data_IF_645745341641
#
_entry.id   IF_645745341641
#
_cell.length_a   1.000
_cell.length_b   1.000
_cell.length_c   1.000
_cell.angle_alpha   90.00
_cell.angle_beta   90.00
_cell.angle_gamma   90.00
#
_symmetry.space_group_name_H-M   'P 1'
#
loop_
_entity.id
_entity.type
_entity.pdbx_description
1 polymer ?
#
# COMPACT_ATOMS: atom_id res chain seq x y z
N UNK A 1 18.29 17.78 -29.27
CA UNK A 1 17.51 16.42 -30.41
C UNK A 1 17.45 15.23 -29.30
N UNK A 2 16.35 14.97 -28.60
CA UNK A 2 15.95 13.80 -27.82
C UNK A 2 17.15 12.70 -27.67
N UNK A 3 17.34 13.08 -26.25
CA UNK A 3 17.97 11.59 -25.31
C UNK A 3 16.27 11.28 -24.79
N UNK A 4 15.98 10.47 -24.91
CA UNK A 4 14.66 10.09 -24.06
C UNK A 4 13.63 9.33 -25.02
N UNK A 5 14.17 8.02 -25.16
CA UNK A 5 12.62 6.67 -25.70
C UNK A 5 13.75 5.72 -25.22
N UNK A 6 13.89 5.00 -24.46
CA UNK A 6 14.86 3.68 -24.74
C UNK A 6 14.71 3.19 -23.36
N UNK A 7 14.03 3.24 -22.25
CA UNK A 7 13.99 2.98 -20.96
C UNK A 7 12.50 2.10 -20.38
N UNK A 8 11.66 1.62 -21.54
CA UNK A 8 9.89 1.56 -21.05
C UNK A 8 9.64 0.05 -21.63
N UNK A 9 10.17 -0.96 -22.32
CA UNK A 9 10.02 -2.04 -22.69
C UNK A 9 9.44 -3.22 -22.40
N UNK A 10 9.15 -3.29 -20.83
CA UNK A 10 8.87 -4.15 -20.26
C UNK A 10 8.32 -3.83 -18.92
N UNK A 11 6.66 -3.31 -18.94
CA UNK A 11 6.05 -2.72 -17.42
C UNK A 11 5.97 -4.26 -16.67
N UNK A 12 6.23 -4.26 -15.74
CA UNK A 12 6.05 -5.84 -15.11
C UNK A 12 4.95 -6.44 -15.04
N UNK A 13 3.70 -5.46 -14.44
CA UNK A 13 2.52 -5.32 -14.30
C UNK A 13 1.63 -6.49 -15.65
N UNK A 14 2.03 -5.07 -16.94
CA UNK A 14 1.67 -5.03 -17.76
C UNK A 14 1.66 -6.56 -18.44
N UNK A 15 3.42 -7.05 -18.33
CA UNK A 15 3.07 -8.73 -18.50
C UNK A 15 2.61 -10.18 -17.72
N UNK A 16 2.76 -9.64 -16.05
CA UNK A 16 2.24 -10.58 -15.62
C UNK A 16 0.61 -10.27 -15.75
N UNK A 17 0.21 -9.53 -15.80
CA UNK A 17 -1.62 -9.54 -15.83
C UNK A 17 -1.86 -10.00 -17.78
N UNK A 18 -1.02 -9.62 -18.43
CA UNK A 18 -1.14 -10.66 -19.73
C UNK A 18 -2.00 -9.87 -20.58
N UNK A 19 -1.62 -8.73 -20.13
CA UNK A 19 -2.54 -7.26 -20.55
C UNK A 19 -2.34 -7.04 -22.40
N UNK A 20 -3.29 -7.54 -23.16
CA UNK A 20 -3.46 -7.29 -24.31
C UNK A 20 -3.57 -6.05 -24.75
N UNK A 21 -2.37 -5.32 -25.62
CA UNK A 21 -1.90 -3.91 -26.02
C UNK A 21 -3.01 -2.85 -26.44
N UNK A 22 -4.04 -3.93 -27.05
CA UNK A 22 -5.48 -3.32 -27.69
C UNK A 22 -6.64 -3.32 -27.35
N UNK A 23 -6.55 -3.81 -25.69
CA UNK A 23 -7.41 -3.75 -24.49
C UNK A 23 -8.09 -1.94 -23.87
N UNK A 24 -9.16 -1.90 -23.53
CA UNK A 24 -9.63 -1.26 -22.61
C UNK A 24 -8.60 -0.64 -20.96
N UNK A 25 -8.39 -1.72 -21.00
CA UNK A 25 -7.27 -1.78 -19.96
C UNK A 25 -5.88 -1.19 -20.27
N UNK A 26 -5.61 -1.55 -21.31
CA UNK A 26 -3.84 -0.91 -21.80
C UNK A 26 -5.00 0.49 -21.66
N UNK A 27 -5.31 1.19 -22.09
CA UNK A 27 -5.82 1.74 -22.71
C UNK A 27 -6.23 3.07 -21.39
N UNK A 28 -6.94 2.20 -20.52
CA UNK A 28 -6.95 2.76 -18.85
C UNK A 28 -5.28 3.25 -18.51
N UNK A 29 -4.82 2.78 -18.46
CA UNK A 29 -3.35 2.40 -18.08
C UNK A 29 -1.96 3.17 -18.59
N UNK A 30 -2.47 3.66 -19.98
CA UNK A 30 -2.14 4.67 -20.89
C UNK A 30 -2.57 5.99 -20.32
N UNK A 31 -3.78 6.25 -19.58
CA UNK A 31 -4.81 7.19 -19.62
C UNK A 31 -3.42 7.59 -17.96
N UNK A 32 -3.21 6.59 -16.88
CA UNK A 32 -2.77 6.74 -15.64
C UNK A 32 -1.00 6.92 -16.08
N UNK A 33 -1.12 6.89 -16.80
CA UNK A 33 0.63 6.54 -17.49
C UNK A 33 1.59 7.23 -15.77
N UNK A 34 1.08 7.91 -15.53
CA UNK A 34 2.10 8.32 -14.30
C UNK A 34 2.16 7.93 -12.86
N UNK A 35 1.21 6.90 -12.75
CA UNK A 35 0.87 5.61 -11.90
C UNK A 35 1.37 4.81 -12.22
N UNK A 36 1.30 4.38 -13.21
CA UNK A 36 1.88 3.27 -14.03
C UNK A 36 3.48 3.13 -14.20
N UNK A 37 3.92 4.25 -14.69
CA UNK A 37 5.09 4.36 -14.87
C UNK A 37 6.35 4.35 -13.24
N UNK A 38 5.59 5.31 -12.49
CA UNK A 38 6.06 5.10 -10.97
C UNK A 38 5.81 4.31 -10.37
N UNK A 39 4.84 3.09 -10.54
CA UNK A 39 4.71 1.85 -10.22
C UNK A 39 6.01 1.07 -10.82
N UNK A 40 6.20 1.14 -11.36
CA UNK A 40 7.37 0.25 -12.17
C UNK A 40 8.77 0.64 -11.68
N UNK A 41 8.87 2.07 -11.62
CA UNK A 41 9.93 2.92 -11.05
C UNK A 41 10.57 2.46 -9.30
N UNK A 42 9.26 2.23 -8.60
CA UNK A 42 9.47 1.64 -7.72
C UNK A 42 10.29 0.33 -7.17
N UNK A 43 9.40 -0.54 -8.33
CA UNK A 43 10.08 -2.14 -8.56
C UNK A 43 11.29 -1.87 -8.75
N UNK A 44 11.68 -0.94 -9.39
CA UNK A 44 13.22 -0.91 -10.28
C UNK A 44 13.89 0.09 -8.90
N UNK A 45 13.92 0.48 -7.87
CA UNK A 45 13.94 1.18 -6.71
C UNK A 45 14.26 0.07 -6.12
N UNK A 46 13.87 -0.77 -5.71
CA UNK A 46 13.29 -2.04 -4.98
C UNK A 46 14.47 -3.18 -5.73
N UNK A 47 14.18 -3.65 -7.26
CA UNK A 47 15.23 -4.34 -7.54
C UNK A 47 16.16 -4.40 -8.59
N UNK A 48 16.01 -3.36 -8.77
CA UNK A 48 17.65 -3.24 -9.63
C UNK A 48 19.21 -3.20 -8.73
N UNK A 49 19.71 -4.44 -9.78
CA UNK A 49 21.08 -4.41 -9.03
C UNK A 49 21.99 -3.07 -9.00
N UNK A 50 21.60 -2.53 -10.33
CA UNK A 50 22.61 -0.59 -10.99
C UNK A 50 22.28 0.45 -9.97
N UNK A 51 21.00 0.02 -9.12
CA UNK A 51 20.45 1.49 -8.25
C UNK A 51 20.75 0.71 -7.03
N UNK A 52 21.76 -0.31 -6.64
CA UNK A 52 21.83 -1.00 -5.21
C UNK A 52 23.27 -1.38 -4.79
N UNK A 53 24.31 -0.99 -5.43
CA UNK A 53 25.70 -1.24 -5.31
C UNK A 53 26.16 -1.09 -3.84
N UNK A 54 25.65 -0.09 -2.79
CA UNK A 54 25.98 0.27 -1.52
C UNK A 54 24.99 -0.42 -0.92
N UNK A 55 23.76 -1.15 -1.25
CA UNK A 55 22.79 -1.08 -0.55
C UNK A 55 22.85 -2.55 0.35
N UNK A 56 22.52 -1.99 1.83
CA UNK A 56 22.40 -2.81 3.40
C UNK A 56 21.69 -3.99 3.44
N UNK A 57 20.92 -4.16 2.76
CA UNK A 57 19.56 -5.27 2.40
C UNK A 57 20.01 -5.54 0.95
N UNK A 58 20.31 -7.09 0.62
CA UNK A 58 20.87 -7.40 -0.95
C UNK A 58 19.97 -7.70 -1.67
N UNK A 59 20.06 -7.64 -2.89
CA UNK A 59 18.84 -8.29 -4.35
C UNK A 59 18.31 -9.71 -3.36
N UNK A 60 19.31 -10.76 -3.53
CA UNK A 60 18.93 -12.17 -3.45
C UNK A 60 17.81 -12.30 -1.50
N UNK A 61 17.95 -11.09 -0.84
CA UNK A 61 16.75 -11.19 0.29
C UNK A 61 15.89 -10.77 -0.17
N UNK A 62 15.82 -9.45 -1.16
CA UNK A 62 14.65 -8.53 -1.65
C UNK A 62 13.96 -9.85 -2.12
N UNK A 63 14.29 -10.52 -2.98
CA UNK A 63 13.77 -11.34 -3.94
C UNK A 63 13.21 -12.55 -2.97
N UNK A 64 13.93 -12.75 -2.16
CA UNK A 64 13.36 -13.90 -1.12
C UNK A 64 12.18 -13.42 -0.12
N UNK A 65 12.37 -12.63 0.55
CA UNK A 65 10.91 -12.28 1.10
C UNK A 65 10.06 -11.44 0.15
N UNK A 66 9.87 -10.90 -0.91
CA UNK A 66 9.14 -11.04 -2.38
C UNK A 66 8.72 -12.47 -2.50
N UNK A 67 9.13 -14.00 -2.73
CA UNK A 67 8.57 -15.25 -2.89
C UNK A 67 7.43 -15.33 -1.80
N UNK A 68 8.38 -14.97 -0.36
CA UNK A 68 7.37 -15.36 1.03
C UNK A 68 5.94 -14.64 0.99
N UNK A 69 6.42 -13.20 0.65
CA UNK A 69 5.21 -12.32 0.70
C UNK A 69 3.76 -12.75 -0.53
N UNK A 70 4.57 -13.06 -1.69
CA UNK A 70 3.23 -13.42 -2.60
C UNK A 70 2.95 -14.42 -2.49
N UNK A 71 3.96 -15.90 -1.74
CA UNK A 71 3.22 -16.89 -1.18
C UNK A 71 1.69 -16.49 -0.19
N UNK A 72 2.12 -15.76 0.95
CA UNK A 72 1.06 -15.30 1.49
C UNK A 72 0.26 -14.62 1.18
N UNK A 73 -0.04 -14.17 0.12
CA UNK A 73 -0.96 -13.32 -0.62
C UNK A 73 -1.45 -14.51 -1.71
N UNK A 74 -1.25 -15.86 -1.65
CA UNK A 74 -1.42 -16.54 -2.53
C UNK A 74 -1.54 -16.31 -3.78
N UNK A 75 -0.84 -15.14 -4.53
CA UNK A 75 -0.63 -14.83 -6.19
C UNK A 75 0.76 -15.58 -6.71
N UNK A 76 -0.01 -16.32 -7.41
CA UNK A 76 0.53 -17.44 -8.31
C UNK A 76 1.76 -16.60 -8.74
N UNK A 77 1.27 -16.04 -9.86
CA UNK A 77 1.75 -15.22 -11.10
C UNK A 77 3.10 -14.64 -10.53
N UNK A 78 2.63 -14.05 -9.17
CA UNK A 78 3.70 -13.06 -8.23
C UNK A 78 4.83 -13.53 -7.49
N UNK A 79 4.33 -14.90 -7.18
CA UNK A 79 5.17 -15.56 -6.74
C UNK A 79 6.08 -16.01 -7.63
N UNK A 80 5.67 -17.23 -9.00
CA UNK A 80 6.42 -17.67 -9.79
C UNK A 80 7.31 -16.59 -10.38
N UNK A 81 6.73 -15.31 -10.32
CA UNK A 81 7.98 -14.20 -10.96
C UNK A 81 9.40 -14.15 -10.31
N UNK A 82 8.65 -14.02 -8.98
CA UNK A 82 10.17 -13.69 -7.77
C UNK A 82 10.86 -15.46 -7.79
N UNK A 83 10.58 -15.99 -7.71
CA UNK A 83 11.11 -17.52 -7.88
C UNK A 83 12.10 -17.91 -8.65
N UNK A 84 12.07 -17.30 -9.91
CA UNK A 84 12.77 -17.16 -10.67
C UNK A 84 13.91 -16.46 -10.77
N UNK A 85 13.73 -14.93 -10.23
CA UNK A 85 14.67 -14.29 -10.46
C UNK A 85 15.37 -14.59 -9.23
N UNK A 86 15.18 -15.45 -8.33
CA UNK A 86 15.48 -15.71 -6.51
C UNK A 86 16.50 -16.83 -7.28
N UNK A 87 16.09 -17.93 -8.60
CA UNK A 87 17.22 -19.04 -8.73
C UNK A 87 18.44 -18.72 -9.02
N UNK A 88 18.50 -17.53 -9.17
CA UNK A 88 20.11 -17.25 -9.90
C UNK A 88 21.17 -16.68 -8.16
N UNK A 89 20.38 -17.15 -7.42
CA UNK A 89 20.81 -16.67 -6.16
C UNK A 89 20.88 -18.02 -4.82
N UNK A 90 22.25 -17.95 -4.33
CA UNK A 90 21.79 -19.03 -3.37
C UNK A 90 20.52 -18.86 -2.23
N UNK A 91 20.00 -20.20 -1.92
CA UNK A 91 19.25 -20.11 -0.75
C UNK A 91 19.66 -19.31 0.67
N UNK A 92 19.15 -18.32 1.71
CA UNK A 92 19.38 -17.70 2.73
C UNK A 92 19.39 -18.63 3.77
N UNK A 93 20.52 -18.69 4.16
CA UNK A 93 20.82 -19.35 5.69
C UNK A 93 19.96 -18.37 6.93
N UNK A 94 18.87 -19.50 7.49
CA UNK A 94 17.98 -18.64 8.23
C UNK A 94 18.46 -18.37 9.62
N UNK A 95 19.32 -17.32 10.00
CA UNK A 95 19.75 -17.04 11.32
C UNK A 95 18.44 -16.54 12.13
N UNK A 96 18.92 -16.10 13.46
CA UNK A 96 18.09 -15.84 13.93
C UNK A 96 17.60 -14.36 13.92
N UNK A 97 18.64 -13.68 13.32
CA UNK A 97 18.01 -12.17 13.42
C UNK A 97 17.25 -12.03 11.72
N UNK A 98 17.63 -13.37 10.68
CA UNK A 98 16.71 -13.30 9.71
C UNK A 98 15.60 -13.52 9.94
N UNK A 99 14.81 -14.78 11.19
CA UNK A 99 13.88 -15.08 11.29
C UNK A 99 12.88 -13.62 11.73
N UNK A 100 13.88 -13.24 12.34
CA UNK A 100 13.26 -11.67 12.85
C UNK A 100 12.60 -10.77 11.60
N UNK A 101 12.88 -10.86 10.94
CA UNK A 101 12.86 -10.29 9.54
C UNK A 101 11.75 -10.71 9.04
N UNK A 102 11.95 -11.92 8.79
CA UNK A 102 10.74 -13.23 8.55
C UNK A 102 9.45 -12.79 8.65
N UNK A 103 9.53 -12.15 10.23
CA UNK A 103 8.43 -12.28 11.31
C UNK A 103 7.74 -10.88 11.49
N UNK A 104 9.07 -9.79 11.07
CA UNK A 104 8.60 -8.43 11.02
C UNK A 104 7.52 -8.76 8.93
N UNK A 105 8.23 -9.46 8.23
CA UNK A 105 7.26 -9.56 6.63
C UNK A 105 6.27 -10.13 6.91
N UNK A 106 6.20 -10.88 7.65
CA UNK A 106 4.46 -11.84 8.12
C UNK A 106 3.42 -10.96 8.46
N UNK A 107 3.92 -10.26 9.32
CA UNK A 107 3.21 -9.67 10.36
C UNK A 107 2.76 -7.91 9.51
N UNK A 108 3.35 -7.79 8.82
CA UNK A 108 3.25 -6.35 7.70
C UNK A 108 2.20 -7.04 6.73
N UNK A 109 2.31 -8.32 6.33
CA UNK A 109 1.78 -9.10 5.03
C UNK A 109 0.00 -9.67 6.02
N UNK A 110 0.11 -10.26 6.80
CA UNK A 110 -1.05 -10.69 6.84
C UNK A 110 -2.16 -10.01 8.10
N UNK A 111 -1.13 -9.37 9.03
CA UNK A 111 -1.73 -8.64 10.12
C UNK A 111 -0.88 -7.40 10.78
N UNK A 112 -1.02 -6.34 10.05
CA UNK A 112 -0.01 -5.30 10.36
C UNK A 112 -0.82 -4.36 11.30
N UNK A 113 -1.86 -4.63 11.42
CA UNK A 113 -2.69 -3.65 12.96
C UNK A 113 -2.02 -4.85 14.35
N UNK A 114 -1.19 -5.94 13.74
CA UNK A 114 -0.65 -6.46 15.40
C UNK A 114 0.99 -6.20 15.46
N UNK A 115 1.37 -5.08 14.82
CA UNK A 115 2.61 -4.31 14.81
C UNK A 115 2.65 -3.70 15.90
N UNK A 116 3.75 -3.79 16.75
CA UNK A 116 4.64 -2.85 17.76
C UNK A 116 5.87 -1.85 18.01
N UNK A 117 6.23 -1.05 18.78
CA UNK A 117 7.49 -1.19 18.98
C UNK A 117 8.19 -2.08 19.36
N UNK A 118 8.06 -3.06 20.07
CA UNK A 118 8.96 -4.01 20.56
C UNK A 118 9.04 -4.78 19.15
N UNK A 119 8.58 -5.14 18.25
CA UNK A 119 9.08 -5.39 17.10
C UNK A 119 9.65 -5.11 16.70
N UNK A 120 9.70 -4.01 16.02
CA UNK A 120 10.73 -3.25 15.85
C UNK A 120 12.20 -2.77 16.48
N UNK A 121 12.07 -2.80 17.44
CA UNK A 121 12.84 -2.70 18.62
C UNK A 121 14.44 -4.54 18.78
N UNK A 122 13.59 -5.47 18.47
CA UNK A 122 13.96 -6.44 18.17
C UNK A 122 14.77 -7.12 16.83
N UNK A 123 14.02 -6.11 16.06
CA UNK A 123 14.90 -6.31 14.59
C UNK A 123 16.50 -5.71 14.90
N UNK A 124 16.30 -4.33 15.46
CA UNK A 124 17.49 -3.50 15.95
C UNK A 124 18.92 -4.01 17.21
N UNK A 125 17.93 -5.35 17.77
CA UNK A 125 18.75 -5.32 18.88
C UNK A 125 19.13 -6.73 18.13
N UNK A 126 19.18 -7.32 17.28
CA UNK A 126 19.52 -8.19 16.26
C UNK A 126 20.20 -7.67 15.71
N UNK A 127 20.69 -6.57 15.22
CA UNK A 127 21.56 -6.41 14.25
C UNK A 127 21.57 -5.19 12.84
N UNK A 128 19.93 -5.39 12.68
CA UNK A 128 19.55 -4.48 11.48
C UNK A 128 19.51 -2.99 11.73
N UNK A 129 20.42 -2.24 10.40
CA UNK A 129 20.20 -1.08 10.99
C UNK A 129 18.78 -0.19 11.00
N UNK A 130 18.54 0.52 10.86
CA UNK A 130 17.08 1.72 11.18
C UNK A 130 17.03 1.80 9.15
N UNK A 131 17.73 1.89 8.18
CA UNK A 131 17.82 1.50 6.99
C UNK A 131 17.46 0.71 6.35
N UNK A 132 17.95 -0.55 6.89
CA UNK A 132 17.59 -1.87 6.41
C UNK A 132 16.09 -2.01 6.71
N UNK A 133 15.67 -2.02 8.16
CA UNK A 133 14.14 -1.91 8.34
C UNK A 133 13.27 -1.09 7.52
N UNK A 134 13.61 0.36 7.44
CA UNK A 134 12.63 1.24 6.61
C UNK A 134 12.56 0.19 5.01
N UNK A 135 13.72 -0.14 4.87
CA UNK A 135 13.71 -0.42 3.41
C UNK A 135 12.84 -1.89 3.32
N UNK A 136 12.87 -2.63 4.38
CA UNK A 136 12.23 -3.76 4.04
C UNK A 136 11.24 -3.96 4.36
N UNK A 137 10.20 -3.01 5.21
CA UNK A 137 8.96 -2.55 5.41
C UNK A 137 8.31 -1.88 4.29
N UNK A 138 9.38 -0.89 3.58
CA UNK A 138 8.77 -0.89 1.91
C UNK A 138 8.62 -1.53 0.86
N UNK A 139 9.93 -2.41 1.19
CA UNK A 139 9.33 -3.78 0.12
C UNK A 139 8.08 -4.42 0.35
N UNK A 140 8.06 -4.67 1.67
CA UNK A 140 6.89 -5.61 2.37
C UNK A 140 5.79 -4.99 1.49
N UNK A 141 5.83 -3.66 1.82
CA UNK A 141 4.64 -3.25 1.43
C UNK A 141 4.02 -2.67 0.31
N UNK A 142 5.11 -2.68 -1.12
CA UNK A 142 5.07 -2.31 -2.43
C UNK A 142 4.82 -3.88 -3.23
N UNK A 143 5.25 -5.02 -2.33
CA UNK A 143 4.86 -6.08 -2.87
C UNK A 143 3.59 -6.48 -2.67
N UNK A 144 2.68 -6.42 -0.96
CA UNK A 144 1.85 -6.25 -0.88
C UNK A 144 0.92 -5.55 -1.88
N UNK A 145 0.77 -4.18 -2.97
CA UNK A 145 0.52 -3.21 -3.23
C UNK A 145 0.28 -3.83 -4.64
N UNK A 146 1.44 -4.69 -5.21
CA UNK A 146 1.76 -5.02 -6.88
C UNK A 146 1.43 -6.19 -6.84
N UNK A 147 0.74 -6.88 -5.64
CA UNK A 147 -0.12 -8.32 -5.76
C UNK A 147 -1.46 -7.68 -6.00
N UNK A 148 -2.05 -7.13 -4.99
CA UNK A 148 -3.27 -6.68 -5.20
C UNK A 148 -3.53 -5.75 -6.49
N UNK A 149 -3.02 -5.18 -7.29
CA UNK A 149 -2.88 -4.34 -8.77
C UNK A 149 -3.13 -5.78 -9.50
N UNK A 150 -2.10 -6.73 -9.48
CA UNK A 150 -1.96 -7.66 -10.26
C UNK A 150 -3.41 -8.20 -10.42
N UNK A 151 -3.45 -8.90 -9.27
CA UNK A 151 -5.13 -9.47 -9.13
C UNK A 151 -6.35 -8.67 -9.69
N UNK A 152 -6.64 -7.19 -9.00
CA UNK A 152 -7.48 -6.54 -10.15
C UNK A 152 -7.40 -6.33 -11.73
N UNK A 153 -6.10 -6.69 -12.30
CA UNK A 153 -6.23 -5.88 -13.61
C UNK A 153 -6.45 -7.35 -14.30
N UNK A 154 -5.97 -8.35 -13.59
CA UNK A 154 -6.49 -9.83 -14.19
C UNK A 154 -8.02 -9.79 -14.66
N UNK A 155 -8.36 -9.10 -13.01
CA UNK A 155 -9.92 -9.60 -13.26
C UNK A 155 -10.56 -8.82 -14.46
N UNK A 156 -10.01 -7.38 -14.06
CA UNK A 156 -10.76 -6.52 -15.50
C UNK A 156 -9.82 -6.82 -17.19
N UNK A 157 -8.80 -7.88 -17.11
CA UNK A 157 -8.72 -8.38 -18.35
C UNK A 157 -9.32 -9.57 -18.43
N UNK A 158 -10.74 -9.81 -17.92
CA UNK A 158 -11.10 -11.08 -18.03
C UNK A 158 -10.75 -12.37 -17.75
N UNK A 159 -9.12 -12.09 -17.12
CA UNK A 159 -8.65 -13.82 -16.78
C UNK A 159 -8.85 -14.49 -15.79
N UNK A 160 -8.71 -15.49 -15.65
CA UNK A 160 -9.43 -16.14 -14.25
C UNK A 160 -7.90 -15.70 -13.81
N UNK A 161 -8.39 -15.97 -11.98
CA UNK A 161 -8.28 -16.13 -10.70
C UNK A 161 -8.14 -16.95 -9.99
N UNK A 162 -7.36 -17.47 -9.25
CA UNK A 162 -7.67 -18.40 -7.73
C UNK A 162 -8.44 -17.69 -6.68
N UNK A 163 -9.91 -18.59 -6.34
CA UNK A 163 -11.03 -18.36 -5.86
C UNK A 163 -10.23 -18.63 -4.24
N UNK A 164 -10.44 -17.57 -3.49
CA UNK A 164 -10.10 -17.73 -2.10
C UNK A 164 -11.31 -18.53 -1.28
N UNK A 165 -10.99 -18.87 -0.31
CA UNK A 165 -12.28 -19.65 0.55
C UNK A 165 -13.21 -17.97 0.90
N UNK A 166 -14.20 -18.16 0.84
CA UNK A 166 -15.73 -17.55 1.06
C UNK A 166 -15.46 -16.66 1.89
N UNK A 167 -14.35 -16.00 2.52
CA UNK A 167 -14.51 -14.83 4.00
C UNK A 167 -15.56 -13.81 3.55
N UNK A 168 -16.33 -13.20 4.37
CA UNK A 168 -16.40 -11.75 4.22
C UNK A 168 -15.25 -10.95 4.46
N UNK A 169 -15.05 -10.23 3.86
CA UNK A 169 -14.35 -9.12 4.31
C UNK A 169 -15.31 -8.13 4.96
N UNK A 170 -14.56 -7.54 5.98
CA UNK A 170 -15.25 -7.33 7.12
C UNK A 170 -14.05 -6.26 7.66
N UNK A 171 -14.83 -5.03 8.47
CA UNK A 171 -14.13 -4.54 9.14
C UNK A 171 -12.97 -4.77 10.03
N UNK A 172 -12.25 -4.12 10.39
CA UNK A 172 -11.14 -5.19 10.84
C UNK A 172 -10.46 -4.74 12.34
N UNK A 173 -9.67 -5.06 13.03
CA UNK A 173 -9.58 -4.98 14.12
C UNK A 173 -8.49 -3.86 14.31
N UNK A 174 -8.78 -3.20 15.07
CA UNK A 174 -7.60 -1.97 15.69
C UNK A 174 -6.91 -1.65 16.96
N UNK A 175 -6.15 -0.97 17.44
CA UNK A 175 -5.54 -0.71 18.67
C UNK A 175 -6.43 -0.25 19.37
N UNK A 176 -6.80 -0.47 20.74
CA UNK A 176 -7.66 0.34 21.27
C UNK A 176 -6.78 0.78 22.72
N UNK A 177 -5.29 0.62 22.78
CA UNK A 177 -4.82 0.95 23.94
C UNK A 177 -4.82 3.06 23.98
N UNK A 178 -5.14 3.17 24.96
CA UNK A 178 -5.18 4.87 25.43
C UNK A 178 -4.25 5.31 24.98
N UNK A 179 -2.90 5.36 25.21
CA UNK A 179 -1.46 5.69 25.24
C UNK A 179 -0.77 4.90 23.86
N UNK A 180 0.11 6.08 23.20
CA UNK A 180 0.80 4.96 22.45
C UNK A 180 2.50 4.85 23.41
N UNK A 181 3.58 4.39 22.29
CA UNK A 181 4.83 4.47 23.70
C UNK A 181 5.02 5.31 23.99
N UNK A 182 5.07 6.73 23.78
CA UNK A 182 5.32 7.58 24.19
C UNK A 182 4.66 8.27 25.64
N UNK A 183 3.77 7.78 25.66
CA UNK A 183 2.58 7.88 26.70
C UNK A 183 1.98 8.78 26.35
N UNK A 184 1.49 9.38 24.89
CA UNK A 184 0.41 10.73 24.26
C UNK A 184 -0.87 9.85 24.34
N UNK A 185 -2.00 10.68 24.52
CA UNK A 185 -3.02 10.42 24.17
C UNK A 185 -3.39 9.80 22.48
N UNK A 186 -3.91 8.17 22.69
CA UNK A 186 -4.23 7.65 21.45
C UNK A 186 -6.05 7.56 21.22
N UNK A 187 -5.90 7.64 19.58
CA UNK A 187 -7.65 7.38 19.47
C UNK A 187 -7.59 5.30 20.04
N UNK A 188 -8.87 5.66 20.54
CA UNK A 188 -9.12 3.77 20.08
C UNK A 188 -10.41 3.34 19.66
N UNK A 189 -10.98 4.82 18.85
CA UNK A 189 -12.56 3.70 17.68
C UNK A 189 -11.55 4.77 16.41
N UNK A 190 -12.21 4.45 15.58
CA UNK A 190 -12.11 4.74 14.30
C UNK A 190 -13.17 6.40 14.69
N UNK A 191 -12.06 7.82 13.25
CA UNK A 191 -12.80 8.75 14.14
C UNK A 191 -12.15 9.74 12.17
N UNK A 192 -13.25 11.04 12.28
CA UNK A 192 -12.76 11.75 11.11
C UNK A 192 -12.09 13.01 11.85
N UNK A 193 -11.82 12.92 12.79
CA UNK A 193 -10.96 14.10 13.62
C UNK A 193 -9.62 13.97 13.38
N UNK A 194 -8.79 15.01 12.95
CA UNK A 194 -7.42 15.38 12.60
C UNK A 194 -6.34 14.71 13.93
N UNK A 195 -5.84 13.77 13.31
CA UNK A 195 -4.84 12.69 14.08
C UNK A 195 -3.12 13.31 14.11
N UNK A 196 -2.57 13.15 14.86
CA UNK A 196 -0.92 13.15 14.62
C UNK A 196 -0.25 11.55 14.61
N UNK A 197 0.47 11.45 13.77
CA UNK A 197 1.53 10.15 13.81
C UNK A 197 2.42 10.34 14.91
N UNK A 198 3.12 9.40 15.26
CA UNK A 198 4.78 9.46 15.86
C UNK A 198 5.30 8.41 15.24
N UNK A 199 6.81 8.31 15.35
CA UNK A 199 7.40 7.08 14.71
C UNK A 199 7.61 6.52 15.69
N UNK A 200 8.01 5.16 15.47
CA UNK A 200 8.40 4.45 16.94
C UNK A 200 10.07 4.31 16.64
N UNK A 201 11.06 4.56 15.56
CA UNK A 201 12.23 4.89 15.03
C UNK A 201 11.97 5.96 15.33
N UNK A 202 13.39 6.94 15.60
CA UNK A 202 13.67 8.66 14.92
C UNK A 202 13.83 8.54 13.47
N UNK A 203 13.21 9.64 12.75
CA UNK A 203 13.53 9.87 11.19
C UNK A 203 14.79 10.88 11.33
N UNK A 204 15.22 10.59 10.18
CA UNK A 204 16.44 11.15 9.86
C UNK A 204 16.23 12.69 9.74
N UNK A 205 16.92 12.87 11.27
CA UNK A 205 16.80 14.46 10.73
C UNK A 205 17.10 15.12 9.48
N UNK A 206 16.85 16.43 9.30
CA UNK A 206 16.86 16.96 7.99
C UNK A 206 18.36 17.06 7.29
N UNK A 207 18.79 17.55 8.22
CA UNK A 207 20.35 18.21 8.06
C UNK A 207 21.47 16.98 7.74
N UNK A 208 20.77 15.85 8.08
CA UNK A 208 21.86 14.99 7.70
C UNK A 208 21.35 14.37 6.03
N UNK A 209 20.36 14.62 5.38
CA UNK A 209 19.83 14.44 3.95
C UNK A 209 20.98 15.18 3.42
N UNK A 210 21.31 14.75 2.04
CA UNK A 210 22.19 15.68 1.21
C UNK A 210 21.45 16.77 0.71
N UNK A 211 22.12 17.64 -0.04
CA UNK A 211 21.37 18.76 -0.62
C UNK A 211 20.29 18.00 -1.79
N UNK A 212 20.79 17.08 -2.71
CA UNK A 212 19.57 16.66 -3.76
C UNK A 212 18.37 16.12 -2.85
N UNK A 213 18.68 15.53 -1.86
CA UNK A 213 17.80 14.49 -0.71
C UNK A 213 16.59 15.68 -0.26
N UNK A 214 17.46 16.75 0.48
CA UNK A 214 16.57 17.82 0.66
C UNK A 214 15.69 18.09 -0.12
N UNK A 215 15.96 18.65 -1.61
CA UNK A 215 15.45 19.09 -2.43
C UNK A 215 14.51 18.44 -3.00
N UNK A 216 14.46 17.14 -2.89
CA UNK A 216 13.10 16.10 -3.45
C UNK A 216 11.90 15.81 -2.37
N UNK A 217 12.87 16.13 -1.01
CA UNK A 217 11.70 16.45 -0.02
C UNK A 217 10.80 17.85 0.25
N UNK A 218 11.57 18.73 0.08
CA UNK A 218 11.38 20.17 -0.32
C UNK A 218 10.17 20.30 -1.57
N UNK A 219 10.27 19.66 -2.73
CA UNK A 219 9.51 19.55 -3.80
C UNK A 219 7.89 18.73 -3.41
N UNK A 220 8.00 17.23 -2.28
CA UNK A 220 6.71 17.24 -2.21
C UNK A 220 6.19 17.80 -0.96
N UNK A 221 6.53 18.83 0.12
CA UNK A 221 6.46 18.91 1.06
C UNK A 221 6.36 17.83 2.47
N UNK A 222 7.53 17.70 2.03
CA UNK A 222 7.73 16.76 2.81
C UNK A 222 8.38 17.16 4.22
N UNK A 223 9.16 18.33 4.00
CA UNK A 223 10.41 18.44 4.78
C UNK A 223 10.40 18.65 6.72
N UNK A 224 9.02 18.32 6.95
CA UNK A 224 8.71 18.33 8.41
C UNK A 224 8.23 17.55 8.64
N UNK A 225 7.82 16.39 7.78
CA UNK A 225 6.87 15.24 8.44
C UNK A 225 8.33 14.43 8.86
N UNK A 226 7.83 14.00 9.90
CA UNK A 226 8.84 12.53 10.66
C UNK A 226 8.74 11.09 9.46
N UNK A 227 7.31 10.94 9.29
CA UNK A 227 7.09 10.01 8.36
C UNK A 227 7.53 9.70 7.15
N UNK A 228 7.72 11.38 6.09
CA UNK A 228 8.14 10.79 5.30
C UNK A 228 9.79 10.77 5.29
N UNK A 229 10.37 11.82 6.13
CA UNK A 229 12.03 11.95 6.94
C UNK A 229 12.23 10.41 7.44
N UNK A 230 11.70 9.62 7.88
CA UNK A 230 11.66 7.80 8.08
C UNK A 230 12.09 7.29 6.83
N UNK A 231 10.89 7.37 6.11
CA UNK A 231 10.82 6.80 4.76
C UNK A 231 12.12 7.25 3.72
N UNK A 232 12.55 8.46 3.66
CA UNK A 232 13.43 8.75 3.16
C UNK A 232 14.82 8.47 3.47
N UNK A 233 14.88 7.44 4.45
CA UNK A 233 16.18 6.53 4.29
C UNK A 233 16.15 5.82 3.35
N UNK A 234 15.47 5.42 2.48
CA UNK A 234 15.65 5.02 1.01
C UNK A 234 14.81 5.46 -0.03
N UNK A 235 15.17 7.25 -0.57
CA UNK A 235 14.78 8.37 -0.98
C UNK A 235 14.03 7.69 -2.64
N UNK A 236 15.10 6.72 -2.66
CA UNK A 236 14.51 6.48 -4.16
C UNK A 236 13.19 5.70 -4.35
N UNK A 237 12.93 4.84 -3.54
CA UNK A 237 11.29 4.13 -3.40
C UNK A 237 10.65 5.22 -2.77
N UNK A 238 10.74 6.02 -1.92
CA UNK A 238 9.91 6.98 -1.21
C UNK A 238 9.74 7.90 -2.31
N UNK A 239 10.54 8.43 -2.94
CA UNK A 239 10.30 8.97 -4.59
C UNK A 239 8.98 8.41 -5.31
N UNK A 240 9.27 7.85 -5.98
CA UNK A 240 8.55 6.89 -7.18
C UNK A 240 7.17 6.03 -6.06
N UNK A 241 7.02 6.17 -5.00
CA UNK A 241 5.90 5.73 -3.94
C UNK A 241 4.85 7.55 -4.16
N UNK A 242 5.63 8.70 -4.06
CA UNK A 242 5.16 9.96 -3.74
C UNK A 242 4.30 10.19 -5.57
N UNK A 243 5.18 9.78 -6.03
CA UNK A 243 5.08 10.03 -7.50
C UNK A 243 3.92 9.35 -7.76
N UNK A 244 3.58 7.67 -7.53
CA UNK A 244 2.50 7.15 -7.72
C UNK A 244 1.26 7.53 -7.05
N UNK A 245 1.37 8.16 -5.75
CA UNK A 245 0.30 8.61 -4.83
C UNK A 245 -0.23 9.66 -5.80
N UNK A 246 0.31 10.52 -6.04
CA UNK A 246 -0.09 11.51 -6.87
C UNK A 246 -0.83 11.25 -8.43
N UNK A 247 0.15 10.48 -9.25
CA UNK A 247 -0.58 9.74 -10.12
C UNK A 247 -1.84 8.71 -9.94
N UNK A 248 -2.56 8.53 -9.16
CA UNK A 248 -3.25 7.99 -8.36
C UNK A 248 -4.88 9.12 -7.99
N UNK A 249 -4.46 10.22 -7.14
CA UNK A 249 -5.20 11.12 -6.67
C UNK A 249 -5.74 12.10 -7.31
N UNK A 250 -4.33 12.79 -7.87
CA UNK A 250 -4.21 13.79 -8.82
C UNK A 250 -4.52 13.95 -10.05
N UNK A 251 -5.39 13.27 -10.43
CA UNK A 251 -5.83 13.09 -11.68
C UNK A 251 -7.14 13.44 -12.46
N UNK A 252 -6.79 14.26 -13.92
CA UNK A 252 -8.29 14.27 -14.23
C UNK A 252 -9.23 13.30 -14.79
N UNK A 253 -10.28 13.19 -14.87
CA UNK A 253 -11.07 11.98 -15.49
C UNK A 253 -11.08 10.94 -14.67
N UNK A 254 -12.14 10.23 -14.91
CA UNK A 254 -12.25 8.90 -14.45
C UNK A 254 -12.75 9.14 -13.02
N UNK A 255 -13.10 8.05 -11.89
CA UNK A 255 -13.28 8.07 -10.88
C UNK A 255 -13.09 9.46 -9.92
N UNK A 256 -14.22 9.98 -9.99
CA UNK A 256 -14.03 11.37 -8.61
C UNK A 256 -13.58 11.00 -7.26
N UNK A 257 -12.60 12.06 -7.27
CA UNK A 257 -11.43 12.19 -5.88
C UNK A 257 -12.42 11.76 -4.76
N UNK A 258 -13.42 12.38 -4.65
CA UNK A 258 -14.37 11.80 -2.91
C UNK A 258 -14.60 10.56 -3.27
N UNK A 259 -14.97 9.23 -4.12
CA UNK A 259 -15.09 7.86 -4.33
C UNK A 259 -13.16 7.64 -4.03
N UNK A 260 -12.19 8.26 -4.57
CA UNK A 260 -11.11 7.61 -4.21
C UNK A 260 -10.58 7.87 -2.50
N UNK A 261 -10.84 8.85 -2.31
CA UNK A 261 -10.83 9.11 -0.90
C UNK A 261 -11.91 8.03 0.23
N UNK A 262 -12.23 7.52 0.18
CA UNK A 262 -13.86 6.67 -0.01
C UNK A 262 -12.84 5.43 0.09
N UNK A 263 -12.53 4.97 -0.96
CA UNK A 263 -11.68 3.76 -1.24
C UNK A 263 -10.52 3.57 0.23
N UNK A 264 -9.89 4.58 0.10
CA UNK A 264 -8.97 4.90 0.78
C UNK A 264 -9.05 4.61 2.55
N UNK A 265 -10.26 5.33 2.93
CA UNK A 265 -11.07 5.31 4.14
C UNK A 265 -11.62 3.43 4.67
N UNK A 266 -11.69 2.92 3.73
CA UNK A 266 -12.48 1.69 3.51
C UNK A 266 -11.33 0.70 3.64
N UNK A 267 -10.23 1.08 2.69
CA UNK A 267 -9.14 0.31 2.69
C UNK A 267 -8.52 0.18 3.79
N UNK A 268 -7.82 1.54 4.61
CA UNK A 268 -7.94 1.44 6.14
C UNK A 268 -8.58 0.86 7.02
N UNK A 269 -9.97 0.75 7.07
CA UNK A 269 -10.63 -0.19 7.88
C UNK A 269 -10.68 -1.31 8.31
N UNK A 270 -10.11 -2.14 6.78
CA UNK A 270 -10.48 -3.13 6.59
C UNK A 270 -8.64 -3.78 7.38
N UNK A 271 -7.66 -2.82 7.29
CA UNK A 271 -6.16 -3.25 7.58
C UNK A 271 -6.31 -2.64 8.86
N UNK A 272 -7.08 -1.77 9.53
CA UNK A 272 -7.00 -1.65 10.94
C UNK A 272 -6.49 -0.11 11.27
N UNK A 273 -6.40 0.66 10.30
CA UNK A 273 -4.88 1.83 10.06
C UNK A 273 -6.06 3.16 10.43
N UNK A 274 -6.16 3.04 12.01
CA UNK A 274 -7.10 4.83 12.21
C UNK A 274 -6.37 5.80 11.72
N UNK A 275 -5.15 5.79 11.96
CA UNK A 275 -5.13 7.76 11.00
C UNK A 275 -5.07 7.53 9.63
N UNK A 276 -4.69 7.07 8.54
CA UNK A 276 -5.38 6.55 7.41
C UNK A 276 -6.61 6.66 6.84
N UNK A 277 -7.17 6.54 7.95
CA UNK A 277 -8.63 6.17 8.28
C UNK A 277 -9.65 7.67 8.14
N UNK A 278 -8.76 7.95 9.25
CA UNK A 278 -9.33 9.63 9.80
C UNK A 278 -9.22 10.40 8.56
N UNK A 279 -7.79 10.52 8.20
CA UNK A 279 -7.79 11.36 6.48
C UNK A 279 -8.02 11.50 5.93
N UNK A 280 -8.56 9.97 5.26
CA UNK A 280 -9.23 9.78 4.07
C UNK A 280 -10.68 9.80 4.29
N UNK A 281 -11.16 9.70 5.54
CA UNK A 281 -12.30 9.83 5.73
C UNK A 281 -13.21 11.34 5.51
N UNK A 282 -12.46 12.08 6.69
CA UNK A 282 -12.53 13.43 6.43
C UNK A 282 -12.23 14.21 5.24
N UNK A 283 -11.56 14.04 4.36
CA UNK A 283 -11.45 14.22 3.08
C UNK A 283 -13.13 13.58 2.00
N UNK A 284 -12.72 12.37 2.37
CA UNK A 284 -14.13 11.82 1.45
C UNK A 284 -15.64 12.81 2.40
N UNK A 285 -15.69 12.70 3.06
CA UNK A 285 -16.72 13.85 3.97
C UNK A 285 -16.91 15.21 3.24
N UNK A 286 -16.11 15.74 3.28
CA UNK A 286 -16.01 17.03 2.50
C UNK A 286 -15.95 17.31 0.89
N UNK A 287 -15.59 16.45 0.58
CA UNK A 287 -15.72 16.27 -1.04
C UNK A 287 -16.99 15.79 -1.43
N UNK A 288 -17.40 14.95 -0.92
CA UNK A 288 -18.76 14.26 -0.82
C UNK A 288 -20.11 15.10 -0.49
N UNK A 289 -19.76 15.62 0.06
CA UNK A 289 -21.00 16.39 1.01
C UNK A 289 -21.96 15.30 1.98
N UNK A 290 -21.24 13.97 2.08
CA UNK A 290 -21.88 12.47 2.35
C UNK A 290 -21.20 12.43 4.15
N UNK A 291 -21.18 13.47 5.51
CA UNK A 291 -20.39 13.16 6.50
C UNK A 291 -20.95 11.90 7.36
N UNK A 292 -22.44 11.46 7.53
CA UNK A 292 -23.05 11.25 7.99
C UNK A 292 -22.89 9.15 7.26
N UNK A 293 -22.91 9.40 5.99
CA UNK A 293 -22.57 8.07 5.38
C UNK A 293 -21.16 7.55 5.49
N UNK A 294 -20.06 8.57 5.78
CA UNK A 294 -18.79 8.13 5.61
C UNK A 294 -18.35 7.75 7.44
N UNK A 295 -19.27 8.65 8.22
CA UNK A 295 -19.28 8.26 9.64
C UNK A 295 -19.91 6.50 9.90
N UNK A 296 -21.05 6.61 9.20
CA UNK A 296 -21.58 5.20 9.44
C UNK A 296 -20.62 3.97 8.39
N UNK A 297 -20.29 4.34 7.97
CA UNK A 297 -18.90 3.08 7.57
C UNK A 297 -17.99 3.55 8.55
N UNK A 298 -17.34 4.27 9.07
CA UNK A 298 -15.93 4.36 10.46
C UNK A 298 -17.03 3.38 11.79
N UNK A 299 -18.60 3.96 11.71
CA UNK A 299 -18.69 3.12 13.08
C UNK A 299 -18.97 1.76 13.37
N UNK A 300 -18.65 1.08 12.01
CA UNK A 300 -18.45 -0.65 11.49
C UNK A 300 -18.03 -1.18 12.99
N UNK A 301 -18.40 -2.04 13.62
CA UNK A 301 -17.67 -2.94 14.62
C UNK A 301 -16.72 -3.88 14.01
N UNK A 302 -15.53 -4.38 14.64
CA UNK A 302 -14.70 -5.52 14.24
C UNK A 302 -15.35 -6.10 13.78
N UNK A 303 -15.43 -6.95 12.39
CA UNK A 303 -16.02 -7.80 12.01
C UNK A 303 -17.92 -7.89 11.26
N UNK A 304 -17.99 -6.70 11.29
CA UNK A 304 -18.99 -6.29 10.81
C UNK A 304 -18.90 -5.87 9.07
N UNK A 305 -20.31 -5.94 8.75
CA UNK A 305 -20.54 -5.63 6.89
C UNK A 305 -20.55 -3.89 6.80
N UNK A 306 -19.11 -3.25 5.92
CA UNK A 306 -19.07 -1.78 6.07
C UNK A 306 -19.92 -1.18 4.70
N UNK A 307 -20.84 -2.02 3.88
CA UNK A 307 -21.35 -1.40 3.18
C UNK A 307 -22.95 -1.24 3.55
N UNK A 308 -22.82 -1.44 5.03
CA UNK A 308 -24.75 -1.58 5.65
C UNK A 308 -24.81 -0.05 5.59
N UNK A 309 -26.16 -0.05 5.20
CA UNK A 309 -27.09 1.12 4.73
C UNK A 309 -26.32 1.99 3.86
N UNK A 310 -25.31 1.40 3.05
CA UNK A 310 -24.83 2.42 2.16
C UNK A 310 -25.61 2.77 0.49
N UNK A 311 -25.42 3.56 -0.50
CA UNK A 311 -26.05 3.84 -1.13
C UNK A 311 -26.05 2.52 -2.66
N UNK A 312 -26.30 1.85 -3.68
CA UNK A 312 -25.87 0.77 -4.26
C UNK A 312 -24.03 1.14 -4.90
N UNK A 313 -24.07 2.67 -5.63
CA UNK A 313 -23.18 2.65 -6.39
C UNK A 313 -21.78 2.34 -5.23
N UNK A 314 -22.02 3.46 -3.83
CA UNK A 314 -20.77 2.99 -2.33
C UNK A 314 -21.00 1.76 -2.30
N UNK A 315 -21.98 0.99 -1.92
CA UNK A 315 -21.86 -0.24 -1.58
C UNK A 315 -20.82 -1.37 -2.21
N UNK A 316 -21.01 -1.24 -3.51
CA UNK A 316 -20.04 -1.85 -4.84
C UNK A 316 -18.68 -1.31 -4.57
N UNK A 317 -18.67 -0.05 -4.81
CA UNK A 317 -17.21 0.55 -4.28
C UNK A 317 -16.62 0.04 -2.75
N UNK A 318 -17.58 -0.44 -1.84
CA UNK A 318 -16.55 -0.27 -0.70
C UNK A 318 -16.68 -2.08 -0.74
N UNK A 319 -17.31 -3.05 -0.98
CA UNK A 319 -17.49 -4.34 -0.90
C UNK A 319 -16.32 -4.77 -1.81
N UNK A 320 -15.85 -3.96 -3.29
CA UNK A 320 -15.10 -4.69 -4.05
C UNK A 320 -13.52 -3.68 -3.24
N UNK A 321 -13.13 -3.10 -2.62
CA UNK A 321 -12.38 -2.32 -1.76
C UNK A 321 -12.24 -2.87 -0.75
N UNK A 322 -12.91 -3.49 -0.13
CA UNK A 322 -12.48 -4.31 1.10
C UNK A 322 -12.15 -5.73 0.95
N UNK A 323 -12.64 -6.15 -0.18
CA UNK A 323 -12.28 -7.46 -0.83
C UNK A 323 -10.92 -7.58 -1.24
N UNK A 324 -10.78 -6.36 -2.01
CA UNK A 324 -9.42 -6.54 -2.81
C UNK A 324 -8.20 -6.07 -1.37
N UNK A 325 -8.63 -5.40 -0.44
CA UNK A 325 -7.82 -5.23 0.96
C UNK A 325 -7.42 -6.22 1.51
N UNK A 326 -8.20 -7.28 1.76
CA UNK A 326 -7.95 -8.70 2.61
C UNK A 326 -6.83 -9.26 1.95
N UNK A 327 -6.17 -9.82 3.28
CA UNK A 327 -5.00 -11.06 2.87
C UNK A 327 -5.39 -12.42 2.81
N UNK A 328 -5.27 -13.30 1.90
CA UNK A 328 -4.67 -13.24 0.52
C UNK A 328 -6.09 -12.26 0.07
N UNK A 329 -6.01 -11.45 -0.99
CA UNK A 329 -7.51 -10.74 -1.62
C UNK A 329 -8.27 -11.22 -1.92
N UNK A 330 -9.52 -11.58 -2.16
CA UNK A 330 -10.43 -11.37 -2.22
C UNK A 330 -11.54 -11.25 -3.03
N UNK A 331 -11.24 -10.10 -4.41
CA UNK A 331 -11.91 -10.25 -5.09
C UNK A 331 -11.81 -10.95 -6.49
N UNK A 332 -12.98 -10.56 -6.89
CA UNK A 332 -13.16 -11.85 -8.01
C UNK A 332 -14.01 -11.18 -8.98
N UNK A 333 -14.12 -11.67 -10.33
CA UNK A 333 -14.89 -11.59 -11.51
C UNK A 333 -16.53 -10.69 -11.20
N UNK A 334 -17.41 -11.35 -10.07
CA UNK A 334 -18.66 -10.89 -9.82
C UNK A 334 -18.36 -9.46 -9.10
N UNK A 335 -17.05 -9.29 -8.64
CA UNK A 335 -16.89 -7.68 -7.69
C UNK A 335 -16.81 -6.58 -8.89
N UNK A 336 -16.18 -7.37 -9.97
CA UNK A 336 -15.83 -6.04 -11.26
C UNK A 336 -17.57 -6.41 -12.01
N UNK A 337 -18.08 -7.23 -11.92
CA UNK A 337 -19.49 -6.68 -12.92
C UNK A 337 -20.16 -6.12 -11.95
N UNK A 338 -20.53 -6.50 -10.99
CA UNK A 338 -21.36 -5.58 -9.93
C UNK A 338 -20.42 -3.56 -9.77
N UNK A 339 -19.65 -3.58 -10.10
CA UNK A 339 -19.39 -2.03 -10.46
C UNK A 339 -19.69 -1.77 -11.71
N UNK A 340 -19.81 -1.98 -12.53
CA UNK A 340 -20.03 -2.11 -13.75
C UNK A 340 -21.73 -1.57 -14.03
N UNK A 341 -22.23 -2.91 -13.53
CA UNK A 341 -23.78 -2.85 -12.81
C UNK A 341 -24.05 -1.33 -12.33
N UNK A 342 -23.20 -0.60 -11.75
CA UNK A 342 -23.34 0.55 -11.05
C UNK A 342 -22.20 1.81 -12.28
N UNK A 343 -22.22 1.36 -13.61
CA UNK A 343 -22.13 2.51 -14.44
C UNK A 343 -20.55 2.75 -14.41
N UNK A 344 -19.54 2.23 -13.23
CA UNK A 344 -17.96 1.95 -13.79
C UNK A 344 -17.92 1.86 -15.05
N UNK A 345 -16.66 2.44 -15.71
CA UNK A 345 -16.30 2.42 -17.28
C UNK A 345 -14.87 1.44 -16.53
N UNK A 346 -13.84 0.92 -17.16
CA UNK A 346 -12.68 0.44 -17.40
C UNK A 346 -11.76 1.53 -16.81
N UNK A 347 -11.68 2.46 -16.63
CA UNK A 347 -10.71 3.51 -16.18
C UNK A 347 -11.33 4.02 -14.72
N UNK A 348 -12.55 3.86 -14.47
CA UNK A 348 -12.97 4.06 -13.34
C UNK A 348 -12.35 2.87 -12.50
N UNK A 349 -12.86 1.81 -13.09
CA UNK A 349 -12.63 0.50 -12.47
C UNK A 349 -11.31 0.04 -11.76
N UNK A 350 -10.12 0.71 -12.71
CA UNK A 350 -8.58 1.00 -12.82
C UNK A 350 -8.20 1.74 -11.53
N UNK A 351 -9.24 3.13 -11.17
CA UNK A 351 -9.05 3.90 -10.37
C UNK A 351 -9.32 3.41 -8.97
N UNK A 352 -10.29 3.16 -8.97
CA UNK A 352 -10.91 1.95 -8.01
C UNK A 352 -9.93 0.57 -7.85
N UNK A 353 -8.94 -0.07 -8.38
CA UNK A 353 -8.08 -1.17 -8.08
C UNK A 353 -6.58 -0.10 -7.71
N UNK A 354 -6.13 0.45 -8.65
CA UNK A 354 -5.15 1.33 -7.82
C UNK A 354 -4.77 2.20 -6.54
N UNK A 355 -6.09 2.73 -6.01
CA UNK A 355 -6.60 3.36 -4.79
C UNK A 355 -6.63 2.37 -4.01
N UNK A 356 -7.72 1.34 -3.67
CA UNK A 356 -7.54 0.19 -3.05
C UNK A 356 -6.26 -0.46 -2.44
N UNK A 357 -4.97 -0.58 -3.98
CA UNK A 357 -4.07 -1.46 -3.79
C UNK A 357 -2.98 -0.32 -3.19
N UNK A 358 -2.95 0.92 -3.73
CA UNK A 358 -2.22 2.08 -2.88
C UNK A 358 -1.96 2.15 -1.23
N UNK A 359 -3.34 2.34 -1.17
CA UNK A 359 -3.45 2.20 0.65
C UNK A 359 -3.55 1.13 1.18
N UNK A 360 -3.50 -0.03 0.57
CA UNK A 360 -2.90 -1.27 0.93
C UNK A 360 -1.61 -1.42 1.28
N UNK A 361 -1.02 -0.33 0.42
CA UNK A 361 0.87 -0.09 0.84
C UNK A 361 1.01 0.61 2.11
N UNK A 362 0.02 1.85 1.94
CA UNK A 362 0.20 3.45 2.77
C UNK A 362 0.13 2.70 4.10
N UNK A 363 -1.04 2.08 4.64
CA UNK A 363 -1.45 1.21 5.61
C UNK A 363 -0.67 0.53 6.18
N UNK A 364 0.41 -0.14 5.26
CA UNK A 364 1.28 -1.57 5.97
C UNK A 364 2.30 -0.53 6.50
N UNK A 365 2.49 0.51 5.82
CA UNK A 365 4.01 1.23 6.51
C UNK A 365 3.57 2.34 7.76
N UNK A 366 2.24 2.99 7.65
CA UNK A 366 1.70 3.50 8.91
C UNK A 366 1.69 2.91 10.38
N UNK A 367 0.69 1.85 10.07
CA UNK A 367 0.72 0.21 10.88
C UNK A 367 2.11 -0.33 11.85
N UNK A 368 3.11 -0.16 11.28
CA UNK A 368 4.48 -0.98 11.25
C UNK A 368 5.60 -0.44 11.84
N UNK A 369 5.54 1.56 11.30
CA UNK A 369 7.06 2.10 11.83
C UNK A 369 6.28 3.22 12.54
N UNK A 370 5.25 3.29 13.52
CA UNK A 370 4.42 4.50 14.61
C UNK A 370 3.23 3.84 14.49
N UNK A 371 2.47 4.95 15.53
CA UNK A 371 1.13 4.64 15.47
C UNK A 371 0.67 6.12 15.80
N UNK A 372 -0.67 6.06 15.86
CA UNK A 372 -1.61 7.57 15.57
C UNK A 372 -1.37 7.95 17.32
N UNK A 373 -2.05 9.64 17.29
CA UNK A 373 -1.56 10.13 18.96
C UNK A 373 -3.30 11.41 18.57
N UNK A 374 -3.84 11.75 19.76
CA UNK A 374 -4.53 13.11 19.56
C UNK A 374 -3.32 14.05 19.93
N UNK A 375 -3.74 14.77 18.81
CA UNK A 375 -2.81 16.08 19.06
C UNK A 375 -2.89 16.97 19.99
N UNK A 376 -2.32 18.02 20.87
CA UNK A 376 -2.58 18.53 21.91
C UNK A 376 -3.14 19.88 21.37
N UNK A 377 -4.66 20.49 21.97
CA UNK A 377 -4.76 21.63 21.24
C UNK A 377 -4.85 22.80 21.89
#
# INVERSE_FOLDING_TARGET
MTHANTLHTHDVLDALAEISPDSTLAAARKTREAATRHTQGSYDALFNAAVHDDATLPLSLRFWFATKISGWQQDEQLQHFYTERLADFPEPTLTPALQLALDHAERLTKTPVQAAPTHVKALEQAGWSVGDIVTLSQLIAFVNFQSRLLRGYRLIAGHRVSQPHSQAAVAGQWHTQPQTHSGKSAPQAFTQAELGWEPWVAPKPLAEFNADEQAILARFGHTDSDYFRLLGRNLPVLEQRTLTDKGIFYTSGGLPRKERELIAAVTSKVNGCIYCASVHARKASQLSKQDRDVQRLLDVVPGGDLSIGQSPRWQAIIDFSARLSATPAQVNANDVKQLQEQGLDTLEIVDVVQSAAFFSWANRLMLTLGEPFWPEH
#
